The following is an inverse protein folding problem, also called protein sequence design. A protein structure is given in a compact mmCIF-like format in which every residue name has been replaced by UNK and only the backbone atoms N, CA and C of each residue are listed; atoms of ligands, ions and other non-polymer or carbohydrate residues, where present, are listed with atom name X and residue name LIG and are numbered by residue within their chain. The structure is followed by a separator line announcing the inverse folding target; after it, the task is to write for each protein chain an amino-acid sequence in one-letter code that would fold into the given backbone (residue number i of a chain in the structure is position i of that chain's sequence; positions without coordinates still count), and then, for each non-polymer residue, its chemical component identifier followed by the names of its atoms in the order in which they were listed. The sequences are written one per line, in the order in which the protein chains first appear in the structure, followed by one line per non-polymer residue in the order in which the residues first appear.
data_IF_694153905210
#
_entry.id   IF_694153905210
#
_cell.length_a   1.000
_cell.length_b   1.000
_cell.length_c   1.000
_cell.angle_alpha   90.00
_cell.angle_beta   90.00
_cell.angle_gamma   90.00
#
_symmetry.space_group_name_H-M   'P 1'
#
loop_
_entity.id
_entity.type
_entity.pdbx_description
1 polymer ?
#
# COMPACT_ATOMS: atom_id res chain seq x y z
N UNK A 1 7.06 -1.85 61.78
CA UNK A 1 6.03 -0.75 60.87
C UNK A 1 6.21 -1.41 59.54
N UNK A 2 5.80 -2.57 59.39
CA UNK A 2 4.72 -2.70 58.22
C UNK A 2 5.24 -2.92 56.94
N UNK A 3 5.16 -3.62 55.63
CA UNK A 3 4.36 -5.34 55.49
C UNK A 3 5.12 -5.46 53.85
N UNK A 4 6.19 -6.98 53.79
CA UNK A 4 5.23 -7.90 53.97
C UNK A 4 4.07 -8.39 52.78
N UNK A 5 4.12 -9.22 52.18
CA UNK A 5 3.02 -10.23 51.35
C UNK A 5 3.28 -9.55 49.50
N UNK A 6 2.75 -9.92 48.52
CA UNK A 6 3.41 -11.70 48.31
C UNK A 6 1.88 -11.95 47.38
N UNK A 7 2.30 -12.06 45.55
CA UNK A 7 1.59 -12.42 44.61
C UNK A 7 2.15 -12.95 43.21
N UNK A 8 2.55 -14.08 42.98
CA UNK A 8 2.63 -14.12 41.51
C UNK A 8 1.53 -14.33 40.55
N UNK A 9 1.27 -13.81 39.32
CA UNK A 9 0.79 -14.04 38.45
C UNK A 9 0.73 -13.21 37.35
N UNK A 10 1.72 -13.88 35.79
CA UNK A 10 1.02 -14.62 34.61
C UNK A 10 0.49 -13.62 33.36
N UNK A 11 0.77 -14.08 32.57
CA UNK A 11 0.57 -13.51 31.26
C UNK A 11 1.23 -12.78 31.04
N UNK A 12 2.58 -13.74 29.64
CA UNK A 12 2.87 -13.71 28.31
C UNK A 12 1.88 -12.95 27.94
N UNK A 13 2.89 -11.73 26.52
CA UNK A 13 2.43 -12.54 25.27
C UNK A 13 3.93 -11.06 24.64
N UNK A 14 4.68 -12.10 25.02
CA UNK A 14 6.07 -12.16 23.83
C UNK A 14 5.71 -13.27 23.21
N UNK A 15 4.40 -13.63 22.46
CA UNK A 15 4.56 -14.45 20.88
C UNK A 15 5.22 -13.27 20.08
N UNK A 16 5.75 -14.21 19.43
CA UNK A 16 6.25 -15.83 18.88
C UNK A 16 5.01 -16.73 18.22
N UNK A 17 5.04 -16.00 16.81
CA UNK A 17 4.36 -16.04 15.82
C UNK A 17 3.87 -15.56 14.81
N UNK A 18 4.83 -15.57 14.21
CA UNK A 18 4.89 -15.59 12.82
C UNK A 18 6.40 -15.87 11.58
N UNK A 19 7.33 -16.54 12.28
CA UNK A 19 7.87 -18.18 11.65
C UNK A 19 6.23 -18.49 10.41
N UNK A 20 6.95 -17.54 9.11
CA UNK A 20 6.61 -18.36 8.05
C UNK A 20 7.45 -16.74 7.24
N UNK A 21 8.38 -17.25 6.89
CA UNK A 21 9.02 -18.34 5.93
C UNK A 21 10.40 -18.26 5.57
N UNK A 22 11.49 -18.99 5.66
CA UNK A 22 12.89 -19.31 5.64
C UNK A 22 13.33 -19.64 4.47
N UNK A 23 12.18 -19.33 3.50
CA UNK A 23 12.23 -20.13 2.59
C UNK A 23 11.60 -19.74 1.49
N UNK A 24 12.51 -18.12 0.90
CA UNK A 24 12.37 -18.11 -1.05
C UNK A 24 13.21 -17.05 -1.42
N UNK A 25 14.83 -18.19 -1.65
CA UNK A 25 15.00 -17.76 -2.48
C UNK A 25 15.09 -18.15 -4.14
N UNK A 26 14.52 -18.04 -4.88
CA UNK A 26 15.39 -17.49 -6.07
C UNK A 26 14.59 -16.31 -6.97
N UNK A 27 15.00 -14.93 -6.76
CA UNK A 27 15.79 -14.17 -7.74
C UNK A 27 15.96 -12.96 -7.57
N UNK A 28 17.45 -12.61 -7.65
CA UNK A 28 17.82 -11.05 -7.61
C UNK A 28 16.68 -10.84 -9.00
N UNK A 29 15.51 -10.19 -9.05
CA UNK A 29 14.74 -9.58 -9.71
C UNK A 29 13.99 -8.59 -9.00
N UNK A 30 14.34 -7.30 -8.94
CA UNK A 30 13.86 -6.45 -8.55
C UNK A 30 12.47 -6.02 -7.98
N UNK A 31 12.91 -5.72 -6.45
CA UNK A 31 11.90 -5.11 -5.24
C UNK A 31 11.31 -4.04 -5.64
N UNK A 32 10.31 -3.96 -6.63
CA UNK A 32 9.19 -2.80 -7.10
C UNK A 32 8.38 -3.16 -6.00
N UNK A 33 7.97 -2.90 -5.14
CA UNK A 33 6.48 -3.04 -4.79
C UNK A 33 5.10 -3.12 -5.76
N UNK A 34 4.80 -4.08 -5.74
CA UNK A 34 3.64 -4.24 -6.84
C UNK A 34 2.19 -4.43 -5.71
N UNK A 35 1.33 -3.26 -5.66
CA UNK A 35 0.41 -3.37 -5.36
C UNK A 35 -0.71 -3.52 -6.34
N UNK A 36 -1.52 -4.44 -5.84
CA UNK A 36 -2.99 -5.14 -6.60
C UNK A 36 -4.46 -4.23 -5.70
N UNK A 37 -4.80 -3.85 -6.64
CA UNK A 37 -6.39 -3.04 -6.45
C UNK A 37 -7.46 -3.31 -6.95
N UNK A 38 -8.21 -3.92 -6.07
CA UNK A 38 -9.57 -4.71 -7.01
C UNK A 38 -10.25 -3.55 -6.72
N UNK A 39 -11.23 -3.36 -8.21
CA UNK A 39 -12.19 -1.88 -8.22
C UNK A 39 -13.03 -2.63 -7.68
N UNK A 40 -13.76 -1.50 -6.65
CA UNK A 40 -15.84 -2.23 -6.07
C UNK A 40 -16.57 -1.24 -6.90
N UNK A 41 -16.41 -0.83 -8.33
CA UNK A 41 -17.33 -0.21 -8.94
C UNK A 41 -16.78 0.24 -10.22
N UNK A 42 -17.33 1.07 -11.20
CA UNK A 42 -16.87 1.27 -12.67
C UNK A 42 -15.60 2.23 -13.06
N UNK A 43 -15.06 2.99 -11.78
CA UNK A 43 -13.71 3.83 -11.80
C UNK A 43 -13.68 3.70 -10.94
N UNK A 44 -12.24 4.80 -10.46
CA UNK A 44 -11.54 5.19 -9.10
C UNK A 44 -10.81 6.19 -9.95
N UNK A 45 -11.02 7.48 -8.49
CA UNK A 45 -10.41 8.37 -9.40
C UNK A 45 -8.87 8.32 -8.77
N UNK A 46 -8.13 8.69 -9.86
CA UNK A 46 -6.42 8.63 -9.04
C UNK A 46 -6.15 8.89 -7.96
N UNK A 47 -6.14 10.24 -7.52
CA UNK A 47 -5.98 10.61 -6.34
C UNK A 47 -6.29 10.49 -5.31
N UNK A 48 -7.62 9.56 -5.19
CA UNK A 48 -8.28 8.48 -4.52
C UNK A 48 -7.58 6.72 -4.40
N UNK A 49 -7.18 6.80 -5.50
CA UNK A 49 -6.11 5.48 -5.78
C UNK A 49 -4.87 5.83 -4.82
N UNK A 50 -4.25 6.73 -4.96
CA UNK A 50 -3.50 7.12 -4.16
C UNK A 50 -3.16 6.85 -2.81
N UNK A 51 -4.69 7.63 -2.23
CA UNK A 51 -4.90 7.66 -0.87
C UNK A 51 -5.23 5.89 0.18
N UNK A 52 -5.87 5.23 -1.04
CA UNK A 52 -6.66 3.64 -0.71
C UNK A 52 -5.47 3.17 -0.70
N UNK A 53 -4.23 3.22 -1.69
CA UNK A 53 -2.93 2.56 -1.69
C UNK A 53 -1.98 2.81 -0.46
N UNK A 54 -2.36 4.25 -0.21
CA UNK A 54 -0.91 4.52 0.98
C UNK A 54 0.42 5.23 0.17
N UNK A 55 0.04 5.54 -1.15
CA UNK A 55 1.47 6.63 -1.71
C UNK A 55 0.96 7.91 -1.28
N UNK A 56 0.07 8.16 -1.10
CA UNK A 56 -0.24 9.72 -0.42
C UNK A 56 -0.94 9.55 0.86
N UNK A 57 0.40 10.60 2.09
CA UNK A 57 -0.65 10.81 3.28
C UNK A 57 -2.07 11.17 3.48
N UNK A 58 -2.18 12.28 2.61
CA UNK A 58 -3.41 12.82 2.39
C UNK A 58 -4.10 13.05 1.20
N UNK A 59 -4.74 13.51 0.90
CA UNK A 59 -5.71 13.72 -0.22
C UNK A 59 -5.19 15.10 -0.87
N UNK A 60 -4.19 16.00 -0.35
CA UNK A 60 -3.76 17.02 -0.62
C UNK A 60 -2.67 16.56 -0.95
N UNK A 61 -1.63 15.77 -0.44
CA UNK A 61 -0.62 14.95 -1.42
C UNK A 61 -0.87 14.11 -2.20
N UNK A 62 -2.14 13.38 -2.85
CA UNK A 62 -2.14 13.33 -3.81
C UNK A 62 -2.42 13.61 -5.10
N UNK A 63 -2.81 15.04 -4.92
CA UNK A 63 -3.43 16.10 -5.57
C UNK A 63 -1.98 16.60 -6.03
N UNK A 64 -0.95 16.70 -5.39
CA UNK A 64 0.53 17.74 -5.28
C UNK A 64 1.38 16.55 -6.74
N UNK A 65 1.35 15.18 -5.89
CA UNK A 65 2.06 14.31 -6.62
C UNK A 65 1.57 14.54 -7.84
N UNK A 66 0.09 14.16 -8.15
CA UNK A 66 0.01 14.13 -9.59
C UNK A 66 -0.13 15.35 -10.59
N UNK A 67 -0.26 16.44 -9.81
CA UNK A 67 -0.28 17.58 -10.62
C UNK A 67 1.23 18.10 -10.72
N UNK A 68 2.59 17.30 -9.95
CA UNK A 68 3.55 17.12 -10.36
C UNK A 68 4.20 16.73 -11.74
N UNK A 69 3.15 15.07 -12.01
CA UNK A 69 2.95 14.36 -13.04
C UNK A 69 4.11 13.26 -12.66
N UNK A 70 4.16 12.82 -11.37
CA UNK A 70 5.38 12.02 -10.74
C UNK A 70 4.46 10.34 -11.15
N UNK A 71 3.10 10.04 -11.83
CA UNK A 71 2.48 9.37 -11.51
C UNK A 71 2.43 8.96 -13.62
N UNK A 72 2.55 7.97 -14.00
CA UNK A 72 2.15 7.25 -14.93
C UNK A 72 0.85 6.20 -14.76
N UNK A 73 0.23 6.59 -15.73
CA UNK A 73 -0.86 5.26 -16.13
C UNK A 73 -0.27 4.60 -17.57
N UNK A 74 -0.40 3.59 -17.29
CA UNK A 74 -0.02 2.54 -18.88
C UNK A 74 1.13 3.36 -19.53
N UNK A 75 1.74 3.19 -18.80
CA UNK A 75 3.06 4.14 -19.43
C UNK A 75 3.25 5.62 -20.15
N UNK A 76 1.96 6.17 -19.58
CA UNK A 76 1.76 8.27 -20.09
C UNK A 76 2.01 8.56 -18.55
N UNK A 77 2.58 9.66 -18.54
CA UNK A 77 2.37 10.70 -17.35
C UNK A 77 1.01 11.60 -17.66
N UNK A 78 0.75 11.19 -16.62
CA UNK A 78 -0.57 11.65 -16.02
C UNK A 78 -0.76 12.69 -14.92
N UNK A 79 -1.05 13.98 -15.79
CA UNK A 79 -1.13 14.73 -14.73
C UNK A 79 -2.46 15.60 -14.29
N UNK A 80 -3.70 14.66 -15.00
CA UNK A 80 -5.11 14.84 -14.28
C UNK A 80 -5.43 13.99 -12.84
N UNK A 81 -5.52 14.91 -11.76
CA UNK A 81 -6.03 14.52 -10.37
C UNK A 81 -7.18 13.87 -10.53
N UNK A 82 -8.00 13.98 -11.27
CA UNK A 82 -9.54 13.80 -11.64
C UNK A 82 -9.76 12.19 -13.09
N UNK A 83 -8.42 11.91 -13.09
CA UNK A 83 -8.24 11.10 -14.02
C UNK A 83 -8.86 9.83 -13.45
N UNK A 84 -10.04 8.92 -14.64
CA UNK A 84 -10.87 7.84 -13.94
C UNK A 84 -9.95 6.81 -14.45
N UNK A 85 -9.80 5.95 -13.69
CA UNK A 85 -8.71 5.16 -13.70
C UNK A 85 -9.82 3.45 -13.63
N UNK A 86 -9.76 2.60 -14.69
CA UNK A 86 -10.63 1.55 -14.91
C UNK A 86 -9.92 0.39 -14.54
N UNK A 87 -10.54 -0.97 -13.65
CA UNK A 87 -9.64 -1.87 -14.34
C UNK A 87 -8.74 -2.60 -15.51
N UNK A 88 -8.04 -3.03 -15.23
CA UNK A 88 -7.19 -3.56 -16.35
C UNK A 88 -5.52 -1.90 -16.86
N UNK A 89 -5.91 -1.27 -16.02
CA UNK A 89 -5.35 -0.33 -15.91
C UNK A 89 -3.74 -0.38 -14.62
N UNK A 90 -2.55 -0.08 -15.09
CA UNK A 90 -1.78 0.34 -14.27
C UNK A 90 -1.09 1.33 -14.36
N UNK A 91 -0.82 2.08 -12.49
CA UNK A 91 -0.18 3.07 -12.52
C UNK A 91 1.12 2.86 -11.43
N UNK A 92 1.65 3.89 -12.06
CA UNK A 92 3.50 3.62 -11.80
C UNK A 92 3.61 4.96 -11.23
N UNK A 93 3.73 5.08 -9.96
CA UNK A 93 4.50 6.14 -9.17
C UNK A 93 5.76 5.68 -8.56
N UNK A 94 7.15 6.55 -9.03
CA UNK A 94 8.09 6.02 -8.98
C UNK A 94 8.73 4.76 -8.75
N UNK A 95 9.25 4.00 -7.91
CA UNK A 95 9.12 2.56 -7.49
C UNK A 95 8.32 1.84 -7.53
N UNK A 96 6.88 2.26 -6.70
CA UNK A 96 5.20 1.78 -7.07
C UNK A 96 4.47 1.22 -8.23
N UNK A 97 4.61 0.09 -8.32
CA UNK A 97 3.45 0.04 -9.63
C UNK A 97 2.45 -0.86 -8.75
N UNK A 98 0.92 -0.31 -9.39
CA UNK A 98 -0.37 -0.28 -8.89
C UNK A 98 -1.04 -1.15 -10.27
N UNK A 99 -1.57 -2.44 -10.34
CA UNK A 99 -2.09 -3.21 -10.79
C UNK A 99 -3.99 -3.19 -10.17
N UNK A 100 -4.88 -2.49 -11.35
CA UNK A 100 -6.07 -2.51 -11.19
C UNK A 100 -6.85 -3.55 -11.50
N UNK A 101 -7.72 -4.16 -10.77
CA UNK A 101 -8.23 -4.96 -11.05
C UNK A 101 -9.71 -5.25 -11.31
N UNK A 102 -10.43 -5.54 -11.73
CA UNK A 102 -12.04 -6.24 -11.76
C UNK A 102 -12.37 -7.04 -10.25
N UNK A 103 -13.24 -6.24 -9.70
CA UNK A 103 -13.81 -7.30 -8.44
C UNK A 103 -15.20 -7.84 -8.50
#
# INVERSE_FOLDING_TARGET
MRSAFFTCFFHALFSRAFFHDFADAPSIATDMPNLDFTLTGDYVELHNLLKITGLADSGGSAKVIVASGAVTVDGQVETRKTCKIRAGQVVLLGDTRIAVHEG
#
